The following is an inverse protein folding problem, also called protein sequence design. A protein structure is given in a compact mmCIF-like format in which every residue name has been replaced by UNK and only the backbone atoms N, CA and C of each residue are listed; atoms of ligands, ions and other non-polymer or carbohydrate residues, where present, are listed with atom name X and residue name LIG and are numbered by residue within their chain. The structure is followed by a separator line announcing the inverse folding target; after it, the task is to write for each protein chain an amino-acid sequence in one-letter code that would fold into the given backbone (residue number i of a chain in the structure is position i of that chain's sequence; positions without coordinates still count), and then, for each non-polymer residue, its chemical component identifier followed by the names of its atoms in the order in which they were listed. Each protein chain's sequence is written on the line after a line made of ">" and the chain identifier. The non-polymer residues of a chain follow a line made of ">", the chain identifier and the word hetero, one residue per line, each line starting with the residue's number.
data_IF_504985191411
#
_entry.id   IF_504985191411
#
_cell.length_a   1.000
_cell.length_b   1.000
_cell.length_c   1.000
_cell.angle_alpha   90.00
_cell.angle_beta   90.00
_cell.angle_gamma   90.00
#
_symmetry.space_group_name_H-M   'P 1'
#
loop_
_entity.id
_entity.type
_entity.pdbx_description
1 polymer ?
#
# COMPACT_ATOMS: atom_id res chain seq x y z
N UNK A 1 21.64 13.19 11.29
CA UNK A 1 21.85 11.62 11.47
C UNK A 1 21.60 10.27 10.65
N UNK A 2 20.89 10.59 8.91
CA UNK A 2 21.10 9.14 8.21
C UNK A 2 22.63 8.95 7.68
N UNK A 3 23.42 10.25 7.11
CA UNK A 3 24.79 10.03 6.95
C UNK A 3 25.55 9.44 7.82
N UNK A 4 25.19 8.73 9.30
CA UNK A 4 26.18 7.91 9.96
C UNK A 4 25.65 6.37 10.30
N UNK A 5 24.44 6.55 10.34
CA UNK A 5 23.27 5.35 10.78
C UNK A 5 23.19 4.39 9.82
N UNK A 6 22.80 5.01 8.74
CA UNK A 6 22.72 4.23 7.39
C UNK A 6 23.93 3.20 6.94
N UNK A 7 25.25 3.98 6.88
CA UNK A 7 26.59 3.36 6.62
C UNK A 7 26.48 2.10 7.63
N UNK A 8 26.44 2.52 8.84
CA UNK A 8 26.85 1.89 10.34
C UNK A 8 25.65 0.68 10.16
N UNK A 9 24.62 0.72 9.82
CA UNK A 9 23.58 -0.36 9.41
C UNK A 9 23.93 -1.44 8.14
N UNK A 10 24.40 -0.84 7.24
CA UNK A 10 25.07 -1.93 6.12
C UNK A 10 26.32 -2.36 6.55
N UNK A 11 27.68 -1.86 7.56
CA UNK A 11 28.30 -2.22 7.84
C UNK A 11 27.92 -3.79 9.01
N UNK A 12 27.14 -3.88 9.48
CA UNK A 12 26.57 -4.86 10.65
C UNK A 12 26.03 -5.63 10.11
N UNK A 13 25.51 -5.03 8.87
CA UNK A 13 24.50 -6.26 7.91
C UNK A 13 25.56 -7.13 7.36
N UNK A 14 26.83 -6.57 6.97
CA UNK A 14 27.80 -7.06 6.49
C UNK A 14 28.45 -8.02 6.92
N UNK A 15 28.81 -7.79 8.20
CA UNK A 15 29.64 -8.81 9.25
C UNK A 15 28.52 -9.46 9.96
N UNK A 16 27.76 -9.90 9.54
CA UNK A 16 26.16 -10.45 10.16
C UNK A 16 26.23 -10.41 11.88
N UNK A 17 26.13 -9.01 12.08
CA UNK A 17 25.99 -8.58 13.26
C UNK A 17 24.24 -8.39 13.41
N UNK A 18 23.54 -8.18 12.28
CA UNK A 18 22.34 -8.35 11.99
C UNK A 18 22.07 -8.82 11.14
N UNK A 19 21.09 -9.75 10.98
CA UNK A 19 20.07 -10.58 9.74
C UNK A 19 18.60 -10.56 9.99
N UNK A 20 17.94 -9.79 9.91
CA UNK A 20 16.53 -9.48 9.52
C UNK A 20 15.55 -10.52 8.74
N UNK A 21 14.77 -11.38 9.45
CA UNK A 21 14.22 -12.58 8.70
C UNK A 21 12.99 -11.87 8.18
N UNK A 22 12.80 -10.97 8.33
CA UNK A 22 11.56 -10.65 7.85
C UNK A 22 11.61 -8.85 7.69
N UNK A 23 10.52 -8.38 7.09
CA UNK A 23 10.40 -7.03 7.15
C UNK A 23 10.26 -6.22 8.53
N UNK A 24 9.53 -7.07 8.95
CA UNK A 24 9.25 -6.57 10.29
C UNK A 24 10.27 -6.17 11.11
N UNK A 25 11.39 -7.22 11.43
CA UNK A 25 12.89 -7.35 12.12
C UNK A 25 13.27 -6.34 11.10
N UNK A 26 13.26 -5.91 10.07
CA UNK A 26 13.85 -5.12 8.85
C UNK A 26 13.80 -3.74 9.19
N UNK A 27 12.34 -3.17 9.73
CA UNK A 27 11.88 -1.70 10.92
C UNK A 27 12.26 -1.76 11.82
N UNK A 28 11.94 -2.94 12.79
CA UNK A 28 12.73 -2.82 13.86
C UNK A 28 13.81 -2.59 14.41
N UNK A 29 15.05 -3.55 13.32
CA UNK A 29 16.58 -3.10 13.12
C UNK A 29 16.80 -1.65 13.19
N UNK A 30 16.18 -1.21 11.90
CA UNK A 30 16.36 0.50 11.51
C UNK A 30 15.88 1.29 13.00
N UNK A 31 14.82 0.99 13.21
CA UNK A 31 14.72 2.55 14.20
C UNK A 31 15.57 1.97 15.79
N UNK A 32 15.63 0.51 15.88
CA UNK A 32 17.13 0.59 17.22
C UNK A 32 18.21 1.82 16.62
N UNK A 33 18.92 1.78 15.62
CA UNK A 33 19.80 2.19 14.62
C UNK A 33 19.35 4.27 14.75
N UNK A 34 17.57 4.25 15.51
CA UNK A 34 17.58 5.52 14.91
C UNK A 34 17.20 6.15 13.52
N UNK A 35 16.84 5.02 12.99
CA UNK A 35 16.48 5.42 11.05
C UNK A 35 14.97 5.25 10.55
N UNK A 36 14.62 6.27 10.78
CA UNK A 36 13.12 6.48 10.10
C UNK A 36 13.08 5.65 8.94
N UNK A 37 11.31 4.69 9.19
CA UNK A 37 11.19 4.55 7.55
C UNK A 37 10.97 5.07 6.26
N UNK A 38 11.03 6.29 6.64
CA UNK A 38 10.84 7.42 5.50
C UNK A 38 12.13 7.37 4.97
N UNK A 39 13.74 6.95 5.15
CA UNK A 39 14.70 6.74 4.46
C UNK A 39 14.75 4.97 4.08
N UNK A 40 13.66 4.10 3.88
CA UNK A 40 14.16 3.42 2.93
C UNK A 40 14.38 3.52 1.75
N UNK A 41 14.06 4.35 1.18
CA UNK A 41 14.65 4.68 -0.44
C UNK A 41 16.77 4.59 -0.09
N UNK A 42 17.58 5.39 1.18
CA UNK A 42 18.75 5.54 1.21
C UNK A 42 18.71 4.14 1.67
N UNK A 43 18.65 3.60 2.41
CA UNK A 43 18.94 1.74 2.75
C UNK A 43 19.21 1.38 1.74
N UNK A 44 17.65 1.03 0.36
CA UNK A 44 17.54 0.57 -0.67
C UNK A 44 19.10 0.80 -1.75
N UNK A 45 19.46 2.04 -1.89
CA UNK A 45 20.17 2.67 -2.29
C UNK A 45 21.84 1.72 -2.05
N UNK A 46 22.08 1.95 -0.21
CA UNK A 46 22.56 1.77 0.44
C UNK A 46 23.19 -0.24 -0.06
N UNK A 47 22.25 -0.42 0.33
CA UNK A 47 22.68 -1.87 0.55
C UNK A 47 22.62 -2.36 -1.14
N UNK A 48 22.28 -1.83 -2.13
CA UNK A 48 22.31 -1.97 -3.46
C UNK A 48 23.87 -2.17 -3.92
N UNK A 49 24.71 -1.22 -3.45
CA UNK A 49 26.12 -1.28 -3.85
C UNK A 49 26.79 -2.87 -3.02
N UNK A 50 26.04 -4.05 -2.88
CA UNK A 50 26.67 -4.98 -2.00
C UNK A 50 25.96 -6.31 -2.57
N UNK A 51 26.08 -6.92 -3.61
CA UNK A 51 25.48 -8.37 -3.87
C UNK A 51 25.16 -9.32 -2.74
N UNK A 52 25.98 -9.37 -1.64
CA UNK A 52 25.42 -10.18 -0.59
C UNK A 52 24.27 -9.53 0.43
N UNK A 53 24.19 -8.43 0.02
CA UNK A 53 22.73 -7.89 0.80
C UNK A 53 22.09 -7.95 -0.01
N UNK A 54 21.55 -8.71 -1.61
CA UNK A 54 20.50 -8.71 -2.13
C UNK A 54 19.23 -9.24 -1.62
N UNK A 55 19.07 -10.04 -0.64
CA UNK A 55 17.81 -10.27 0.13
C UNK A 55 17.45 -8.76 0.90
N UNK A 56 18.44 -8.14 1.55
CA UNK A 56 18.05 -7.42 2.33
C UNK A 56 17.29 -5.94 1.47
N UNK A 57 17.76 -5.87 0.08
CA UNK A 57 17.10 -4.96 -0.95
C UNK A 57 16.12 -5.30 -1.04
N UNK A 58 15.58 -7.01 -1.53
CA UNK A 58 14.34 -7.00 -1.83
C UNK A 58 13.61 -6.95 -1.04
N UNK A 59 13.70 -6.94 0.47
CA UNK A 59 13.07 -6.90 1.84
C UNK A 59 12.39 -5.70 1.73
N UNK A 60 13.26 -4.69 1.91
CA UNK A 60 13.04 -3.18 2.05
C UNK A 60 12.66 -2.75 0.71
N UNK A 61 12.44 -3.42 -0.65
CA UNK A 61 11.70 -2.84 -1.70
C UNK A 61 10.44 -3.27 -1.56
N UNK A 62 10.01 -4.77 -0.43
CA UNK A 62 8.60 -4.85 -0.60
C UNK A 62 8.48 -4.23 0.45
N UNK A 63 8.93 -3.41 1.58
CA UNK A 63 8.29 -2.44 2.44
C UNK A 63 7.94 -1.50 2.23
N UNK A 64 8.80 -0.55 1.24
CA UNK A 64 8.44 0.39 0.48
C UNK A 64 7.20 -0.37 -0.01
N UNK A 65 6.31 -0.98 -0.91
CA UNK A 65 5.49 -1.39 -1.84
C UNK A 65 4.22 -1.38 -1.13
N UNK A 66 4.24 -2.36 -0.11
CA UNK A 66 3.95 -2.81 0.85
C UNK A 66 2.85 -1.58 1.34
N UNK A 67 4.18 -1.11 2.39
CA UNK A 67 3.56 0.21 2.67
C UNK A 67 2.82 1.41 2.05
N UNK A 68 3.01 1.82 0.90
CA UNK A 68 2.67 2.37 -0.36
C UNK A 68 1.06 1.80 -0.27
N UNK A 69 0.80 0.78 -0.64
CA UNK A 69 -0.42 0.17 -0.98
C UNK A 69 -1.32 0.74 0.27
N UNK A 70 -0.91 0.59 1.30
CA UNK A 70 -1.79 0.43 2.77
C UNK A 70 -2.04 1.89 2.72
N UNK A 71 -0.81 2.91 2.76
CA UNK A 71 -1.84 4.32 2.40
C UNK A 71 -2.56 4.33 1.72
N UNK A 72 -2.81 3.60 0.41
CA UNK A 72 -3.81 3.87 -0.75
C UNK A 72 -4.66 3.21 -0.11
N UNK A 73 -5.18 1.62 0.47
CA UNK A 73 -5.99 1.50 0.92
C UNK A 73 -6.75 1.56 2.81
N UNK A 74 -6.45 3.11 2.80
CA UNK A 74 -6.74 3.40 4.38
C UNK A 74 -7.75 4.90 3.26
N UNK A 75 -7.34 5.35 2.10
CA UNK A 75 -8.00 6.46 1.61
C UNK A 75 -9.12 5.43 0.60
N UNK A 76 -8.86 4.51 -0.19
CA UNK A 76 -10.22 3.99 -0.28
C UNK A 76 -11.20 3.38 0.37
N UNK A 77 -10.87 2.75 1.64
CA UNK A 77 -12.05 2.34 2.65
C UNK A 77 -12.66 3.54 2.85
N UNK A 78 -12.44 4.60 2.81
CA UNK A 78 -13.02 5.86 3.31
C UNK A 78 -14.11 5.74 2.45
N UNK A 79 -13.67 5.74 0.75
CA UNK A 79 -14.97 5.47 -0.53
C UNK A 79 -15.83 4.41 -0.12
N UNK A 80 -15.47 3.13 0.25
CA UNK A 80 -16.27 2.12 0.48
C UNK A 80 -17.64 2.33 1.25
N UNK A 81 -18.48 2.01 0.70
CA UNK A 81 -19.92 1.75 2.00
C UNK A 81 -19.74 0.97 2.78
N UNK A 82 -20.16 1.41 4.20
CA UNK A 82 -20.13 0.46 5.56
C UNK A 82 -20.66 -1.01 4.93
N UNK A 83 -22.00 -0.92 4.52
CA UNK A 83 -22.50 -2.68 3.91
C UNK A 83 -21.79 -3.21 2.97
N UNK A 84 -21.00 -2.86 2.31
CA UNK A 84 -20.06 -3.50 1.20
C UNK A 84 -18.84 -3.38 1.66
N UNK A 85 -18.03 -3.25 2.70
CA UNK A 85 -16.63 -3.18 3.33
C UNK A 85 -15.83 -4.52 2.98
N UNK A 86 -16.35 -5.70 3.45
CA UNK A 86 -15.91 -6.93 3.13
C UNK A 86 -15.43 -6.97 1.50
N UNK A 87 -16.55 -6.81 1.08
CA UNK A 87 -16.76 -5.95 -0.73
C UNK A 87 -15.30 -5.45 -1.05
N UNK A 88 -15.14 -4.02 -0.92
CA UNK A 88 -14.29 -3.33 -1.22
C UNK A 88 -13.04 -3.77 -0.45
N UNK A 89 -12.75 -4.76 0.54
CA UNK A 89 -11.55 -4.93 0.70
C UNK A 89 -11.48 -6.39 0.07
N UNK A 90 -11.70 -6.96 -0.45
CA UNK A 90 -11.71 -7.94 -1.51
C UNK A 90 -10.94 -7.48 -2.96
N UNK A 91 -11.76 -6.37 -3.47
CA UNK A 91 -11.64 -5.75 -4.47
C UNK A 91 -10.49 -5.24 -4.59
N UNK A 92 -10.41 -4.49 -3.50
CA UNK A 92 -8.54 -4.28 -3.35
C UNK A 92 -7.59 -4.84 -3.66
N UNK A 93 -7.71 -5.96 -2.75
CA UNK A 93 -6.79 -7.27 -2.66
C UNK A 93 -6.37 -7.60 -3.97
N UNK A 94 -7.25 -8.26 -4.56
CA UNK A 94 -7.58 -8.66 -5.69
C UNK A 94 -7.22 -7.63 -6.93
N UNK A 95 -7.23 -6.22 -6.81
CA UNK A 95 -6.32 -5.89 -7.77
C UNK A 95 -5.17 -5.51 -7.45
N UNK A 96 -4.67 -5.55 -6.08
CA UNK A 96 -3.14 -5.64 -5.56
C UNK A 96 -2.42 -6.69 -6.05
N UNK A 97 -3.11 -8.16 -5.54
CA UNK A 97 -2.18 -9.59 -5.79
C UNK A 97 -2.44 -9.97 -6.77
N UNK A 98 -3.19 -9.49 -7.74
CA UNK A 98 -3.61 -9.98 -9.16
C UNK A 98 -3.69 -9.35 -10.20
N UNK A 99 -3.51 -9.30 -11.52
CA UNK A 99 -3.26 -8.67 -12.34
C UNK A 99 -4.72 -9.15 -13.35
N UNK A 100 -5.49 -9.37 -12.77
CA UNK A 100 -7.31 -10.28 -13.45
C UNK A 100 -7.68 -8.89 -14.13
N UNK A 101 -8.00 -8.92 -15.10
CA UNK A 101 -8.91 -8.14 -15.97
C UNK A 101 -10.70 -8.57 -15.76
N UNK A 102 -10.82 -7.11 -15.58
CA UNK A 102 -12.45 -7.36 -15.59
C UNK A 102 -13.31 -7.96 -13.95
N UNK A 103 -12.64 -7.13 -12.59
CA UNK A 103 -13.32 -8.12 -11.94
C UNK A 103 -14.25 -7.73 -11.47
N UNK A 104 -15.44 -8.14 -11.13
CA UNK A 104 -16.62 -7.91 -10.67
C UNK A 104 -17.55 -8.08 -9.66
N UNK A 105 -16.88 -7.46 -8.59
CA UNK A 105 -16.78 -7.06 -7.05
C UNK A 105 -17.92 -7.29 -6.18
N UNK A 106 -19.38 -6.82 -7.27
CA UNK A 106 -21.03 -6.92 -6.53
C UNK A 106 -21.36 -8.71 -6.95
N UNK A 107 -20.59 -9.64 -7.70
CA UNK A 107 -20.91 -10.54 -8.47
C UNK A 107 -21.40 -11.32 -6.96
N UNK A 108 -22.58 -11.85 -6.88
CA UNK A 108 -23.26 -12.98 -6.20
C UNK A 108 -23.76 -11.76 -4.86
N UNK A 109 -23.71 -11.22 -4.59
CA UNK A 109 -23.98 -9.83 -3.58
C UNK A 109 -25.80 -10.14 -3.74
N UNK A 110 -26.52 -9.74 -2.49
CA UNK A 110 -28.07 -10.11 -2.32
C UNK A 110 -28.19 -8.48 -2.42
N UNK A 111 -29.24 -8.78 -3.17
CA UNK A 111 -29.32 -7.47 -4.57
C UNK A 111 -30.58 -7.07 -3.08
N UNK A 112 -31.02 -7.76 -1.99
CA UNK A 112 -31.53 -6.48 -0.75
C UNK A 112 -30.78 -5.37 -0.20
N UNK A 113 -29.53 -6.07 -0.40
CA UNK A 113 -28.04 -5.28 0.44
C UNK A 113 -27.96 -4.17 -0.25
N UNK A 114 -27.82 -4.66 -1.52
CA UNK A 114 -27.98 -3.35 -2.63
C UNK A 114 -29.14 -2.59 -2.73
N UNK A 115 -30.15 -2.91 -2.54
CA UNK A 115 -31.27 -1.76 -2.71
C UNK A 115 -31.36 -1.37 -1.34
N UNK A 116 -30.76 -2.04 -0.35
CA UNK A 116 -31.25 -1.26 1.34
C UNK A 116 -30.15 -0.38 1.25
N UNK A 117 -28.77 -0.36 0.83
CA UNK A 117 -27.74 0.47 0.30
C UNK A 117 -28.86 1.21 -0.53
N UNK A 118 -29.19 2.02 -1.63
CA UNK A 118 -30.02 2.33 -2.38
C UNK A 118 -31.05 3.23 -1.79
N UNK A 119 -31.63 2.76 -0.79
CA UNK A 119 -33.10 2.90 0.07
C UNK A 119 -32.11 4.32 1.52
N UNK A 120 -31.70 3.37 1.93
CA UNK A 120 -30.69 4.57 2.84
C UNK A 120 -30.32 5.65 2.13
N UNK A 121 -29.74 5.86 0.84
CA UNK A 121 -29.33 7.12 0.56
C UNK A 121 -30.18 8.27 -0.42
N UNK A 122 -31.70 7.60 -0.67
CA UNK A 122 -32.82 8.49 -0.86
C UNK A 122 -33.34 9.30 0.51
N UNK A 123 -32.99 8.65 1.39
CA UNK A 123 -33.31 9.06 2.43
C UNK A 123 -32.31 10.45 2.99
N UNK A 124 -31.12 9.90 2.84
CA UNK A 124 -30.24 11.20 2.56
C UNK A 124 -30.12 12.26 1.84
N UNK A 125 -30.40 11.90 0.68
CA UNK A 125 -30.57 12.83 -0.99
C UNK A 125 -31.29 14.09 -0.36
N UNK A 126 -32.67 13.82 0.25
CA UNK A 126 -33.61 15.29 0.60
C UNK A 126 -32.78 15.95 1.32
N UNK A 127 -31.58 15.69 1.92
CA UNK A 127 -31.01 16.94 3.40
C UNK A 127 -29.51 17.73 2.84
N UNK A 128 -29.37 17.33 1.71
CA UNK A 128 -27.79 17.75 1.64
C UNK A 128 -27.88 17.77 -0.43
N UNK A 129 -28.03 18.92 -1.15
CA UNK A 129 -28.06 19.26 -2.02
C UNK A 129 -26.54 19.37 -2.89
N UNK A 130 -25.48 18.96 -2.26
CA UNK A 130 -24.10 18.63 -3.41
C UNK A 130 -24.09 17.54 -4.30
N UNK A 131 -24.43 17.54 -5.64
CA UNK A 131 -24.29 16.04 -6.80
C UNK A 131 -22.96 16.01 -6.40
N UNK A 132 -22.81 14.66 -5.87
CA UNK A 132 -21.42 14.28 -6.08
C UNK A 132 -21.48 12.77 -6.92
N UNK A 133 -20.89 13.02 -8.42
CA UNK A 133 -20.81 12.11 -9.45
C UNK A 133 -20.26 10.86 -9.30
N UNK A 134 -19.58 10.39 -8.11
CA UNK A 134 -18.60 9.19 -7.66
C UNK A 134 -19.53 8.23 -6.97
N UNK A 135 -20.85 7.63 -7.01
CA UNK A 135 -21.45 6.91 -6.13
C UNK A 135 -20.71 5.49 -6.69
N UNK A 136 -19.99 4.97 -5.79
CA UNK A 136 -19.35 3.73 -5.97
C UNK A 136 -17.82 3.63 -7.02
N UNK A 137 -17.35 4.93 -7.08
CA UNK A 137 -16.14 5.18 -7.08
C UNK A 137 -14.78 4.15 -7.03
N UNK A 138 -14.94 3.08 -6.25
CA UNK A 138 -14.26 2.27 -5.41
C UNK A 138 -13.97 1.04 -6.60
N UNK A 139 -15.45 1.21 -7.16
CA UNK A 139 -15.80 0.34 -8.47
C UNK A 139 -14.64 0.13 -9.64
N UNK A 140 -14.31 1.53 -9.84
CA UNK A 140 -13.69 1.80 -11.09
C UNK A 140 -11.94 1.26 -10.75
N UNK A 141 -11.65 0.98 -9.71
CA UNK A 141 -9.90 0.61 -8.84
C UNK A 141 -9.58 -0.83 -10.31
N UNK A 142 -9.06 -0.85 -10.86
CA UNK A 142 -8.12 -2.04 -11.64
C UNK A 142 -6.72 -2.19 -11.00
N UNK A 143 -6.10 -3.19 -11.43
CA UNK A 143 -5.05 -3.76 -11.19
C UNK A 143 -4.11 -2.48 -12.06
N UNK A 144 -4.01 -1.88 -12.80
CA UNK A 144 -3.25 -0.85 -13.73
C UNK A 144 -3.09 0.29 -12.93
N UNK A 145 -4.61 0.97 -12.78
CA UNK A 145 -4.68 2.33 -11.71
C UNK A 145 -3.80 2.56 -10.05
N UNK A 146 -4.53 0.96 -9.70
CA UNK A 146 -3.84 0.88 -8.07
C UNK A 146 -2.31 0.69 -8.24
N UNK A 147 -2.17 -0.05 -9.39
CA UNK A 147 -0.04 -0.12 -9.17
C UNK A 147 0.07 1.17 -9.89
N UNK A 148 -0.22 2.39 -10.60
CA UNK A 148 -0.05 3.62 -10.76
C UNK A 148 0.46 4.27 -9.86
N UNK A 149 -0.82 4.53 -9.26
CA UNK A 149 -0.91 5.13 -7.71
C UNK A 149 -0.21 4.53 -7.02
N UNK A 150 0.52 3.04 -6.88
CA UNK A 150 1.73 2.64 -5.85
C UNK A 150 2.87 3.12 -6.20
N UNK A 151 2.58 3.15 -7.84
CA UNK A 151 4.34 3.94 -7.73
C UNK A 151 4.77 5.53 -7.21
N UNK A 152 3.73 5.88 -7.67
CA UNK A 152 3.56 7.40 -7.34
C UNK A 152 4.04 7.79 -6.06
N UNK A 153 2.93 7.32 -4.65
CA UNK A 153 2.76 7.10 -3.61
C UNK A 153 4.31 6.67 -3.20
N UNK A 154 4.91 5.67 -3.81
CA UNK A 154 6.43 5.24 -3.63
C UNK A 154 7.51 6.19 -3.72
N UNK A 155 7.18 7.37 -5.17
CA UNK A 155 8.34 8.11 -5.37
C UNK A 155 8.04 9.34 -4.77
N UNK A 156 6.26 9.91 -4.55
CA UNK A 156 6.14 11.30 -3.33
C UNK A 156 6.84 10.68 -1.88
N UNK A 157 6.61 9.46 -1.34
CA UNK A 157 6.62 9.71 0.02
C UNK A 157 7.79 9.15 0.15
N UNK A 158 8.40 7.97 -0.45
CA UNK A 158 9.47 7.18 -0.12
C UNK A 158 10.74 7.90 -0.55
N UNK A 159 10.21 8.92 -2.01
CA UNK A 159 11.67 8.74 -2.77
C UNK A 159 11.92 8.04 -4.00
N UNK A 160 11.44 6.54 -3.60
CA UNK A 160 12.17 5.69 -4.62
C UNK A 160 11.38 5.00 -5.76
N UNK A 161 11.74 5.01 -7.05
CA UNK A 161 11.29 4.24 -8.24
C UNK A 161 11.65 3.37 -8.19
N UNK A 162 9.84 2.46 -8.38
CA UNK A 162 9.68 1.14 -8.82
C UNK A 162 9.54 1.12 -9.67
N UNK A 163 10.80 -0.32 -10.38
CA UNK A 163 10.86 -0.43 -11.43
C UNK A 163 10.38 -1.61 -11.62
N UNK A 164 9.14 -1.52 -12.52
CA UNK A 164 8.50 -2.65 -13.18
C UNK A 164 9.35 -3.40 -14.24
#
# INVERSE_FOLDING_TARGET
>A
MVLKQIPAFVRDALSLCITPQDGRALIELMHQRGINVRYLNRVIESVSIHQSLGYLKKMAICEVLLRSAKHLFKTYLQDVDPMLLSVGIAHFLNCFLTACPNLTPLLGIDEQVLKLNRNKKNKKKLKNLRESPEEMAWLNETHSSLWSEIIKEAKEYYHYQITA
#
